data_IF_455880248018
#
_entry.id   IF_455880248018
#
_cell.length_a   1.000
_cell.length_b   1.000
_cell.length_c   1.000
_cell.angle_alpha   90.00
_cell.angle_beta   90.00
_cell.angle_gamma   90.00
#
_symmetry.space_group_name_H-M   'P 1'
#
loop_
_entity.id
_entity.type
_entity.pdbx_description
1 polymer ?
#
# COMPACT_ATOMS: atom_id res chain seq x y z
N UNK A 1 -6.28 -1.66 -61.03
CA UNK A 1 -6.72 -2.77 -59.79
C UNK A 1 -5.54 -2.20 -58.51
N UNK A 2 -5.82 -1.45 -57.80
CA UNK A 2 -4.88 -1.21 -56.71
C UNK A 2 -4.99 -2.23 -55.18
N UNK A 3 -3.79 -2.74 -55.14
CA UNK A 3 -4.16 -3.61 -54.16
C UNK A 3 -4.13 -2.43 -53.09
N UNK A 4 -4.57 -2.56 -52.36
CA UNK A 4 -4.41 -1.92 -50.68
C UNK A 4 -3.76 -2.96 -49.95
N UNK A 5 -2.82 -3.16 -49.25
CA UNK A 5 -2.10 -3.32 -47.90
C UNK A 5 -2.68 -3.27 -46.86
N UNK A 6 -3.40 -3.81 -46.33
CA UNK A 6 -3.30 -3.12 -45.00
C UNK A 6 -2.36 -4.03 -43.67
N UNK A 7 -1.48 -2.95 -43.51
CA UNK A 7 -0.47 -3.38 -41.95
C UNK A 7 -1.44 -3.34 -40.60
N UNK A 8 -1.35 -4.53 -40.83
CA UNK A 8 -1.77 -5.05 -39.18
C UNK A 8 -0.61 -5.08 -38.05
N UNK A 9 -1.01 -3.86 -37.36
CA UNK A 9 0.64 -3.43 -36.54
C UNK A 9 -0.15 -4.65 -35.53
N UNK A 10 0.63 -5.62 -34.86
CA UNK A 10 0.31 -6.35 -34.10
C UNK A 10 1.39 -5.76 -32.97
N UNK A 11 0.81 -5.00 -31.76
CA UNK A 11 1.00 -5.04 -30.55
C UNK A 11 1.35 -6.30 -29.76
N UNK A 12 2.98 -6.62 -29.91
CA UNK A 12 3.02 -7.94 -28.82
C UNK A 12 3.64 -7.09 -27.63
N UNK A 13 2.52 -7.55 -26.81
CA UNK A 13 2.64 -7.09 -25.35
C UNK A 13 3.94 -8.31 -24.92
N UNK A 14 4.90 -7.54 -24.74
CA UNK A 14 6.21 -8.66 -24.75
C UNK A 14 5.95 -8.42 -22.89
N UNK A 15 5.09 -9.43 -22.29
CA UNK A 15 5.05 -9.61 -20.79
C UNK A 15 6.92 -10.00 -20.36
N UNK A 16 7.65 -9.52 -19.77
CA UNK A 16 8.58 -10.13 -19.35
C UNK A 16 8.39 -11.06 -18.16
N UNK A 17 7.84 -11.96 -18.36
CA UNK A 17 8.14 -12.85 -17.11
C UNK A 17 9.23 -13.52 -17.04
N UNK A 18 9.91 -12.59 -15.47
CA UNK A 18 11.34 -12.94 -15.24
C UNK A 18 10.93 -14.34 -14.45
N UNK A 19 11.78 -15.28 -15.16
CA UNK A 19 12.11 -16.73 -14.38
C UNK A 19 12.13 -16.39 -13.10
N UNK A 20 11.78 -16.86 -11.90
CA UNK A 20 11.52 -16.76 -10.61
C UNK A 20 12.59 -18.01 -10.19
N UNK A 21 13.90 -17.85 -9.45
CA UNK A 21 14.64 -18.24 -8.69
C UNK A 21 14.13 -19.15 -7.93
N UNK A 22 14.48 -20.05 -7.36
CA UNK A 22 13.92 -21.06 -6.57
C UNK A 22 14.31 -20.15 -5.10
N UNK A 23 12.74 -19.98 -4.68
CA UNK A 23 12.45 -19.38 -3.08
C UNK A 23 12.70 -20.58 -1.93
N UNK A 24 14.07 -19.82 -0.95
CA UNK A 24 14.15 -20.84 -0.01
C UNK A 24 12.97 -21.32 0.61
N UNK A 25 11.92 -20.40 0.80
CA UNK A 25 10.59 -20.47 1.34
C UNK A 25 9.68 -21.22 0.99
N UNK A 26 9.96 -21.62 -0.49
CA UNK A 26 8.85 -22.58 -0.82
C UNK A 26 7.37 -21.60 -1.25
N UNK A 27 7.74 -20.08 -1.23
CA UNK A 27 6.54 -19.59 -1.55
C UNK A 27 6.58 -18.89 -2.65
N UNK A 28 5.65 -18.57 -3.51
CA UNK A 28 5.81 -17.51 -4.71
C UNK A 28 5.98 -16.59 -4.83
N UNK A 29 6.94 -15.43 -5.66
CA UNK A 29 7.27 -14.56 -5.22
C UNK A 29 6.68 -14.04 -6.64
N UNK A 30 5.84 -12.90 -6.83
CA UNK A 30 5.65 -12.01 -8.50
C UNK A 30 6.04 -10.88 -7.95
N UNK A 31 6.97 -10.04 -8.49
CA UNK A 31 7.94 -8.77 -8.63
C UNK A 31 7.57 -7.98 -10.60
N UNK A 32 7.24 -6.51 -9.48
CA UNK A 32 7.16 -5.35 -10.55
C UNK A 32 8.34 -4.61 -10.28
N UNK A 33 8.58 -4.18 -11.72
CA UNK A 33 9.55 -3.08 -11.68
C UNK A 33 9.34 -1.90 -12.23
N UNK A 34 9.84 -0.75 -11.88
CA UNK A 34 9.75 0.73 -12.63
C UNK A 34 10.03 0.22 -14.17
N UNK A 35 10.13 1.22 -15.09
CA UNK A 35 10.37 1.76 -16.31
C UNK A 35 11.83 2.27 -16.07
N UNK A 36 12.87 1.44 -15.79
CA UNK A 36 14.40 1.38 -15.61
C UNK A 36 15.23 0.48 -14.69
N UNK A 37 14.53 -0.49 -14.53
CA UNK A 37 14.87 -1.41 -14.00
C UNK A 37 14.46 -2.50 -12.04
N UNK A 38 14.75 -0.67 -11.66
CA UNK A 38 14.65 -0.61 -9.91
C UNK A 38 13.11 -1.24 -9.61
N UNK A 39 13.16 -1.94 -8.36
CA UNK A 39 12.34 -3.23 -7.86
C UNK A 39 11.11 -2.11 -7.55
N UNK A 40 9.73 -2.09 -8.04
CA UNK A 40 8.75 -1.32 -7.27
C UNK A 40 7.64 -1.89 -6.64
N UNK A 41 7.67 -3.35 -6.45
CA UNK A 41 6.76 -3.47 -5.94
C UNK A 41 7.30 -5.62 -5.44
N UNK A 42 7.12 -6.17 -4.56
CA UNK A 42 6.97 -7.78 -3.91
C UNK A 42 5.61 -8.16 -3.65
N UNK A 43 5.09 -9.20 -4.11
CA UNK A 43 3.87 -10.07 -3.61
C UNK A 43 4.19 -10.79 -3.51
N UNK A 44 4.27 -11.69 -1.89
CA UNK A 44 5.00 -12.84 -1.50
C UNK A 44 3.36 -13.22 -1.06
N UNK A 45 3.18 -14.55 -2.46
CA UNK A 45 1.68 -15.63 -2.05
C UNK A 45 1.75 -16.33 -0.96
N UNK A 46 1.21 -16.07 -0.12
CA UNK A 46 0.62 -17.30 1.02
C UNK A 46 0.29 -18.86 0.48
N UNK A 47 -0.44 -18.59 -1.02
CA UNK A 47 -1.22 -19.91 -1.64
C UNK A 47 -1.00 -20.27 -2.89
N UNK A 48 -1.47 -20.57 -3.81
CA UNK A 48 -1.42 -21.08 -4.66
C UNK A 48 -2.59 -19.63 -5.44
N UNK A 49 -3.85 -19.65 -4.75
CA UNK A 49 -4.58 -18.76 -5.14
C UNK A 49 -4.36 -17.38 -6.07
N UNK A 50 -3.46 -16.61 -5.42
CA UNK A 50 -2.54 -15.49 -5.82
C UNK A 50 -3.35 -14.02 -4.96
N UNK A 51 -4.42 -14.48 -4.23
CA UNK A 51 -5.32 -13.51 -3.29
C UNK A 51 -4.38 -13.67 -2.29
N UNK A 52 -4.41 -14.45 -1.51
CA UNK A 52 -3.42 -14.19 -0.23
C UNK A 52 -1.72 -14.21 0.08
N UNK A 53 -1.56 -12.71 0.64
CA UNK A 53 0.13 -12.68 0.38
C UNK A 53 -0.03 -11.83 1.50
N UNK A 54 1.88 -10.97 1.13
CA UNK A 54 1.93 -9.47 1.82
C UNK A 54 2.43 -8.82 0.17
N UNK A 55 1.97 -7.73 0.33
CA UNK A 55 2.21 -6.35 -0.66
C UNK A 55 3.48 -5.81 -0.05
N UNK A 56 4.65 -6.00 -0.50
CA UNK A 56 5.88 -4.58 -0.36
C UNK A 56 5.45 -3.59 -1.93
N UNK A 57 5.90 -2.38 -1.03
CA UNK A 57 5.94 -1.35 -2.22
C UNK A 57 7.16 -0.72 -1.95
N UNK A 58 8.02 -0.52 -3.17
CA UNK A 58 9.68 0.18 -2.83
C UNK A 58 9.82 1.34 -3.60
N UNK A 59 10.19 2.56 -3.10
CA UNK A 59 10.97 3.48 -3.66
C UNK A 59 12.15 3.38 -4.50
N UNK A 60 12.01 4.91 -5.75
CA UNK A 60 13.14 4.41 -7.01
C UNK A 60 14.72 4.28 -6.80
N UNK A 61 15.27 4.09 -5.55
CA UNK A 61 15.81 4.16 -4.45
C UNK A 61 15.91 2.67 -3.95
N UNK A 62 15.40 1.83 -3.87
CA UNK A 62 14.93 0.61 -3.69
C UNK A 62 14.75 0.45 -1.86
N UNK A 63 14.33 1.55 -1.16
CA UNK A 63 13.95 1.66 0.22
C UNK A 63 12.88 0.88 0.41
N UNK A 64 12.54 0.66 1.13
CA UNK A 64 10.74 0.01 1.56
C UNK A 64 9.70 1.16 1.74
N UNK A 65 9.06 1.27 0.60
CA UNK A 65 7.84 2.41 1.24
C UNK A 65 6.41 2.15 2.31
N UNK A 66 5.98 0.84 1.51
CA UNK A 66 5.02 0.43 2.35
C UNK A 66 5.01 -0.90 2.64
N UNK A 67 4.06 -2.11 3.61
CA UNK A 67 3.44 -2.95 3.19
C UNK A 67 2.41 -3.16 3.91
N UNK A 68 2.03 -4.38 3.43
CA UNK A 68 0.45 -4.85 3.75
C UNK A 68 -0.40 -5.79 3.39
N UNK A 69 -1.28 -6.72 4.25
CA UNK A 69 -1.39 -8.11 3.96
C UNK A 69 -2.93 -7.96 3.08
N UNK A 70 -2.35 -8.72 2.03
CA UNK A 70 -3.27 -8.95 1.11
C UNK A 70 -4.77 -10.36 1.30
N UNK A 71 -5.78 -10.23 1.37
CA UNK A 71 -7.12 -11.47 1.59
C UNK A 71 -7.81 -11.59 0.50
N UNK A 72 -7.95 -12.37 0.15
CA UNK A 72 -9.33 -12.09 -1.28
C UNK A 72 -8.67 -10.97 -2.05
N UNK A 73 -7.67 -11.10 -2.46
CA UNK A 73 -6.99 -9.96 -3.39
C UNK A 73 -7.62 -8.54 -3.02
N UNK A 74 -7.97 -8.15 -1.51
CA UNK A 74 -8.03 -7.21 -0.96
C UNK A 74 -7.25 -6.74 0.01
N UNK A 75 -6.81 -5.30 0.39
CA UNK A 75 -6.36 -4.99 1.76
C UNK A 75 -6.66 -5.65 2.39
N UNK A 76 -6.30 -5.93 3.76
CA UNK A 76 -6.60 -6.82 4.87
C UNK A 76 -5.84 -6.47 5.94
N UNK A 77 -5.89 -6.22 7.54
CA UNK A 77 -5.25 -5.72 8.45
C UNK A 77 -4.32 -4.45 8.33
N UNK A 78 -3.58 -4.05 8.73
CA UNK A 78 -2.56 -2.96 8.99
C UNK A 78 -1.22 -2.98 8.04
N UNK A 79 -1.84 -1.93 7.09
CA UNK A 79 -0.57 -0.92 5.94
C UNK A 79 0.03 -0.38 6.60
N UNK A 80 1.51 -0.28 6.77
CA UNK A 80 2.48 0.38 7.54
C UNK A 80 3.35 0.90 6.23
N UNK A 81 3.50 2.23 6.35
CA UNK A 81 4.11 3.55 5.16
C UNK A 81 5.56 3.13 6.05
N UNK A 82 6.54 3.80 5.40
CA UNK A 82 8.29 3.97 6.29
C UNK A 82 8.67 5.18 5.36
N UNK A 83 9.69 5.80 5.72
CA UNK A 83 10.63 6.64 5.33
C UNK A 83 11.62 6.03 4.31
N UNK A 84 12.51 6.99 4.40
CA UNK A 84 13.85 6.28 3.89
C UNK A 84 14.79 5.91 4.47
N UNK A 85 14.64 6.13 5.81
CA UNK A 85 15.60 5.23 7.47
C UNK A 85 14.77 3.88 7.47
N UNK A 86 13.54 3.69 6.76
CA UNK A 86 13.09 2.48 7.42
C UNK A 86 12.02 3.10 8.64
N UNK A 87 12.01 4.25 9.12
CA UNK A 87 11.06 4.73 10.50
C UNK A 87 9.26 4.67 10.10
N UNK A 88 8.73 4.46 10.88
CA UNK A 88 7.20 4.59 10.73
C UNK A 88 6.71 5.45 10.59
N UNK A 89 6.24 6.18 8.96
CA UNK A 89 5.66 7.62 9.35
C UNK A 89 4.08 6.98 9.35
N UNK A 90 3.52 5.82 8.97
CA UNK A 90 2.03 5.93 9.00
C UNK A 90 1.45 4.07 9.00
N UNK A 91 -0.04 4.40 9.66
CA UNK A 91 -0.37 2.90 9.95
C UNK A 91 -1.78 3.32 9.68
N UNK A 92 -2.62 2.26 8.43
CA UNK A 92 -3.89 2.57 8.07
C UNK A 92 -4.24 1.10 8.27
N UNK A 93 -5.48 0.92 8.87
CA UNK A 93 -6.44 -0.21 9.06
C UNK A 93 -7.23 -0.46 7.89
N UNK A 94 -7.39 -1.86 7.47
CA UNK A 94 -8.45 -2.00 6.68
C UNK A 94 -9.21 -3.62 6.77
N UNK A 95 -10.07 -3.47 6.56
CA UNK A 95 -11.33 -4.04 6.77
C UNK A 95 -11.93 -4.41 4.99
N UNK A 96 -11.73 -5.70 4.49
CA UNK A 96 -12.11 -5.92 3.39
C UNK A 96 -11.71 -4.62 2.50
N UNK A 97 -10.82 -4.51 2.22
CA UNK A 97 -10.33 -3.38 1.08
C UNK A 97 -10.41 -2.09 1.52
N UNK A 98 -11.29 -1.77 2.66
CA UNK A 98 -11.97 -0.66 3.05
C UNK A 98 -11.01 0.05 4.41
N UNK A 99 -10.87 1.19 4.75
CA UNK A 99 -10.42 1.51 5.78
C UNK A 99 -11.46 1.66 7.17
N UNK A 100 -10.70 1.27 8.15
CA UNK A 100 -11.71 0.75 9.17
C UNK A 100 -10.91 1.07 10.47
N UNK A 101 -11.42 1.78 11.57
CA UNK A 101 -10.80 1.85 12.44
C UNK A 101 -9.99 3.42 12.96
N UNK A 102 -9.23 3.14 13.48
CA UNK A 102 -8.01 4.08 13.59
C UNK A 102 -7.20 4.21 12.59
N UNK A 103 -6.56 5.49 11.67
CA UNK A 103 -5.42 5.36 11.02
C UNK A 103 -4.28 6.54 11.77
N UNK A 104 -3.12 6.15 11.54
CA UNK A 104 -2.23 7.26 12.52
C UNK A 104 -1.24 7.07 11.64
N UNK A 105 -0.07 8.50 12.07
CA UNK A 105 0.81 8.96 11.40
C UNK A 105 1.54 9.57 12.81
N UNK A 106 3.07 9.32 12.46
CA UNK A 106 4.12 9.57 13.53
C UNK A 106 4.95 10.48 13.18
N UNK A 107 5.49 11.25 13.88
CA UNK A 107 6.81 11.93 13.72
C UNK A 107 8.04 10.83 13.51
N UNK A 108 9.37 11.85 13.01
CA UNK A 108 10.27 10.61 12.77
C UNK A 108 10.97 10.21 14.42
N UNK A 109 10.72 10.42 15.33
CA UNK A 109 11.07 10.17 16.53
C UNK A 109 10.14 8.94 16.94
N UNK A 110 8.93 8.91 16.33
CA UNK A 110 8.10 7.42 16.54
C UNK A 110 6.89 7.93 17.11
N UNK A 111 6.78 9.50 17.95
CA UNK A 111 5.58 10.10 18.50
C UNK A 111 4.58 10.25 17.76
N UNK A 112 3.55 9.73 18.40
CA UNK A 112 2.20 9.74 17.68
C UNK A 112 2.03 11.80 16.94
N UNK A 113 1.88 11.73 16.05
CA UNK A 113 1.69 13.17 14.89
C UNK A 113 -0.12 13.31 14.66
N UNK A 114 -0.41 12.88 14.10
CA UNK A 114 -2.12 12.32 14.18
C UNK A 114 -2.86 11.40 14.00
N UNK A 115 -3.99 11.15 14.48
CA UNK A 115 -4.46 10.49 14.67
C UNK A 115 -6.01 10.90 13.81
N UNK A 116 -6.37 10.10 12.75
CA UNK A 116 -8.06 9.82 12.60
C UNK A 116 -9.12 8.61 12.84
N UNK A 117 -10.42 8.61 12.59
CA UNK A 117 -10.82 7.35 12.67
C UNK A 117 -11.88 7.49 11.71
N UNK A 118 -11.84 5.85 10.87
CA UNK A 118 -12.32 5.47 9.70
C UNK A 118 -13.96 4.71 9.83
N UNK A 119 -14.77 4.85 9.40
CA UNK A 119 -15.60 3.40 9.01
C UNK A 119 -15.84 3.49 7.57
N UNK A 120 -16.04 2.39 7.14
CA UNK A 120 -16.30 1.65 5.68
C UNK A 120 -15.62 2.78 4.55
N UNK A 121 -14.40 3.37 5.22
CA UNK A 121 -13.78 4.05 3.92
C UNK A 121 -13.39 5.69 3.99
N UNK A 122 -14.54 6.49 4.94
CA UNK A 122 -14.87 7.49 5.17
C UNK A 122 -14.65 7.85 6.34
N UNK A 123 -13.80 9.45 6.89
CA UNK A 123 -13.69 9.76 8.44
C UNK A 123 -14.98 9.98 8.95
N UNK A 124 -14.88 8.99 9.66
CA UNK A 124 -16.13 8.82 10.77
C UNK A 124 -15.56 8.72 12.29
N UNK A 125 -16.12 9.99 13.06
CA UNK A 125 -15.67 9.98 14.50
C UNK A 125 -14.48 10.96 15.07
N UNK A 126 -13.75 10.73 16.12
CA UNK A 126 -12.53 11.66 16.78
C UNK A 126 -11.71 11.74 15.54
N UNK A 127 -10.75 12.92 15.50
CA UNK A 127 -9.50 12.73 14.89
C UNK A 127 -8.99 13.96 16.10
N UNK A 128 -7.22 13.68 16.13
CA UNK A 128 -6.60 14.28 17.32
C UNK A 128 -5.08 14.69 16.82
N UNK A 129 -4.94 15.55 16.59
CA UNK A 129 -3.17 15.79 16.40
C UNK A 129 -2.50 15.95 17.98
N UNK A 130 -0.84 15.50 17.76
CA UNK A 130 -0.49 15.35 19.23
C UNK A 130 0.66 16.59 19.01
N UNK A 131 1.16 16.92 20.49
CA UNK A 131 2.28 17.84 20.43
C UNK A 131 3.41 16.89 20.05
N UNK A 132 5.22 17.18 20.49
CA UNK A 132 5.73 16.25 20.79
C UNK A 132 6.35 15.90 22.04
N UNK A 133 5.20 16.48 22.78
CA UNK A 133 5.18 16.07 24.54
C UNK A 133 3.94 14.90 24.59
N UNK A 134 3.59 14.43 23.37
CA UNK A 134 2.76 13.18 23.58
C UNK A 134 1.26 13.85 23.67
N UNK A 135 1.28 14.87 24.27
CA UNK A 135 -0.36 15.33 24.96
C UNK A 135 -1.56 16.09 23.57
N UNK A 136 -2.16 15.68 23.61
CA UNK A 136 -3.11 16.18 22.74
C UNK A 136 -3.50 17.62 22.44
N UNK A 137 -3.30 17.94 20.99
CA UNK A 137 -2.93 19.38 20.74
C UNK A 137 -4.47 19.76 20.27
N UNK A 138 -5.08 19.04 19.85
CA UNK A 138 -6.51 19.76 18.92
C UNK A 138 -7.49 18.00 18.67
N UNK A 139 -8.50 18.61 18.94
CA UNK A 139 -9.55 17.15 18.80
C UNK A 139 -10.60 17.62 18.00
N UNK A 140 -11.11 17.27 17.32
CA UNK A 140 -12.53 17.52 15.95
C UNK A 140 -13.12 16.12 15.87
N UNK A 141 -14.59 16.17 15.44
CA UNK A 141 -15.43 14.82 14.71
C UNK A 141 -15.14 15.25 13.20
N UNK A 142 -15.36 14.17 13.13
CA UNK A 142 -15.85 14.17 11.79
C UNK A 142 -17.16 13.22 11.25
N UNK A 143 -17.77 13.00 10.35
CA UNK A 143 -19.11 12.72 9.86
C UNK A 143 -19.43 12.40 8.69
N UNK A 144 -19.09 11.32 8.53
CA UNK A 144 -18.74 11.27 6.56
C UNK A 144 -17.76 12.19 5.80
N UNK A 145 -16.73 12.29 5.90
CA UNK A 145 -15.95 13.04 5.48
C UNK A 145 -15.48 14.95 5.62
N UNK A 146 -17.04 14.86 6.93
CA UNK A 146 -17.33 16.11 6.91
C UNK A 146 -16.83 16.83 8.58
N UNK A 147 -16.45 17.86 8.67
CA UNK A 147 -16.01 18.51 10.55
C UNK A 147 -17.77 18.56 10.63
N UNK A 148 -17.99 17.53 12.05
CA UNK A 148 -19.16 18.10 12.59
C UNK A 148 -18.62 18.71 13.86
N UNK A 149 -18.94 20.02 13.83
CA UNK A 149 -19.53 21.05 15.01
C UNK A 149 -20.15 20.43 16.38
#
# INVERSE_FOLDING_TARGET
MKQLSLWLSLFVLLSLTACDGPSLSGKTVKKEYFTGGGLRSEYIMDDKSGQNGLLKKYGYDGHLTSSVRMRNGVKSGVETGYDEMGRILWKLNYINGRQEGIQSAYYPNGDLMVTYTYKNGVKHGPARTYRRDGKVDKKVMYRNDKLSN
#
